data_IF_512804246728
#
_entry.id   IF_512804246728
#
_cell.length_a   1.000
_cell.length_b   1.000
_cell.length_c   1.000
_cell.angle_alpha   90.00
_cell.angle_beta   90.00
_cell.angle_gamma   90.00
#
_symmetry.space_group_name_H-M   'P 1'
#
loop_
_entity.id
_entity.type
_entity.pdbx_description
1 polymer ?
#
# COMPACT_ATOMS: atom_id res chain seq x y z
N UNK A 1 8.36 -15.30 -10.02
CA UNK A 1 6.90 -16.06 -10.12
C UNK A 1 6.12 -14.84 -9.25
N UNK A 2 6.48 -15.41 -7.60
CA UNK A 2 5.80 -14.01 -6.65
C UNK A 2 5.81 -13.09 -7.30
N UNK A 3 7.16 -12.25 -7.26
CA UNK A 3 6.73 -10.83 -7.48
C UNK A 3 6.21 -10.69 -8.46
N UNK A 4 6.52 -11.43 -9.53
CA UNK A 4 6.16 -10.85 -11.02
C UNK A 4 4.18 -10.77 -11.03
N UNK A 5 3.52 -12.27 -10.15
CA UNK A 5 2.12 -12.11 -9.54
C UNK A 5 1.79 -10.71 -9.17
N UNK A 6 2.68 -10.70 -7.98
CA UNK A 6 2.20 -9.22 -7.32
C UNK A 6 2.39 -7.76 -7.66
N UNK A 7 3.18 -7.56 -9.16
CA UNK A 7 3.63 -6.78 -9.97
C UNK A 7 2.19 -7.19 -10.71
N UNK A 8 2.18 -7.90 -11.38
CA UNK A 8 0.71 -8.41 -12.44
C UNK A 8 -0.57 -7.91 -11.96
N UNK A 9 -0.92 -7.74 -10.83
CA UNK A 9 -2.10 -7.15 -10.17
C UNK A 9 -2.04 -5.37 -9.61
N UNK A 10 -0.80 -5.09 -9.20
CA UNK A 10 -0.55 -3.98 -8.91
C UNK A 10 -0.71 -2.81 -10.21
N UNK A 11 -0.69 -1.51 -9.31
CA UNK A 11 -1.19 -0.70 -10.27
C UNK A 11 0.54 0.02 -10.73
N UNK A 12 0.55 -0.01 -12.32
CA UNK A 12 1.90 0.33 -12.95
C UNK A 12 2.34 1.76 -12.95
N UNK A 13 1.47 2.42 -11.99
CA UNK A 13 1.97 3.98 -11.89
C UNK A 13 2.98 4.59 -10.73
N UNK A 14 3.79 3.75 -10.65
CA UNK A 14 5.35 3.51 -9.97
C UNK A 14 5.92 5.81 -10.11
N UNK A 15 5.62 5.97 -11.22
CA UNK A 15 6.01 7.08 -11.88
C UNK A 15 5.47 8.91 -10.98
N UNK A 16 3.83 8.02 -10.88
CA UNK A 16 3.29 8.68 -10.03
C UNK A 16 3.13 9.09 -8.28
N UNK A 17 3.88 7.92 -7.71
CA UNK A 17 3.73 7.25 -6.67
C UNK A 17 4.34 7.79 -5.72
N UNK A 18 3.78 8.44 -4.63
CA UNK A 18 4.63 9.03 -3.60
C UNK A 18 5.71 8.56 -2.99
N UNK A 19 5.30 6.76 -2.72
CA UNK A 19 6.38 5.72 -1.92
C UNK A 19 7.02 5.42 -2.89
N UNK A 20 7.35 5.95 -4.51
CA UNK A 20 7.98 5.41 -5.68
C UNK A 20 9.47 4.96 -4.72
N UNK A 21 10.34 5.87 -4.60
CA UNK A 21 11.60 5.61 -3.99
C UNK A 21 11.58 4.76 -2.96
N UNK A 22 10.68 4.36 -1.81
CA UNK A 22 11.03 3.86 -0.69
C UNK A 22 9.60 2.85 -0.40
N UNK A 23 9.25 2.19 -2.03
CA UNK A 23 8.25 1.12 -2.24
C UNK A 23 9.17 -0.40 -1.58
N UNK A 24 8.66 -0.94 -0.73
CA UNK A 24 9.16 -2.23 -0.86
C UNK A 24 9.55 -3.30 -1.79
N UNK A 25 8.19 -3.38 -2.19
CA UNK A 25 8.04 -4.23 -3.82
C UNK A 25 8.85 -3.50 -4.89
N UNK A 26 8.90 -2.78 -5.24
CA UNK A 26 9.64 -2.29 -6.34
C UNK A 26 11.39 -2.12 -5.82
N UNK A 27 11.52 -2.16 -4.54
CA UNK A 27 12.76 -2.45 -4.24
C UNK A 27 13.29 -4.13 -4.58
N UNK A 28 12.24 -5.14 -3.99
CA UNK A 28 12.28 -6.35 -4.16
C UNK A 28 12.46 -6.64 -5.65
N UNK A 29 11.68 -6.28 -6.44
CA UNK A 29 11.86 -6.48 -7.64
C UNK A 29 13.03 -6.14 -8.79
N UNK A 30 13.34 -4.97 -8.03
CA UNK A 30 14.92 -4.81 -8.80
C UNK A 30 16.12 -5.68 -8.38
N UNK A 31 16.03 -5.82 -6.42
CA UNK A 31 17.00 -7.07 -6.08
C UNK A 31 17.15 -7.94 -6.93
N UNK A 32 15.50 -8.74 -7.50
CA UNK A 32 15.33 -10.20 -8.31
C UNK A 32 15.69 -9.78 -10.05
N UNK A 33 15.81 -8.73 -10.03
CA UNK A 33 16.02 -8.44 -12.17
C UNK A 33 14.64 -8.65 -12.89
N UNK A 34 13.10 -8.18 -11.86
CA UNK A 34 11.93 -8.54 -12.11
C UNK A 34 11.46 -7.20 -12.83
N UNK A 35 11.55 -7.05 -13.92
CA UNK A 35 10.67 -6.20 -14.70
C UNK A 35 9.59 -5.92 -15.29
N UNK A 36 9.17 -6.41 -16.04
CA UNK A 36 7.79 -6.33 -17.34
C UNK A 36 7.39 -7.80 -16.79
N UNK A 37 5.71 -7.84 -16.59
CA UNK A 37 5.59 -8.60 -15.87
C UNK A 37 4.66 -10.09 -17.18
N UNK A 38 5.50 -10.73 -17.44
CA UNK A 38 4.61 -11.93 -18.79
C UNK A 38 3.29 -12.35 -18.44
N UNK A 39 2.89 -12.19 -17.19
CA UNK A 39 1.08 -12.29 -16.97
C UNK A 39 0.15 -11.07 -17.20
N UNK A 40 -0.37 -11.11 -17.63
CA UNK A 40 -1.56 -10.11 -18.37
C UNK A 40 -2.58 -10.78 -17.40
N UNK A 41 -3.39 -10.21 -17.13
CA UNK A 41 -4.77 -10.13 -16.40
C UNK A 41 -5.70 -8.88 -15.96
N UNK A 42 -7.00 -9.17 -15.12
CA UNK A 42 -7.11 -8.22 -14.90
C UNK A 42 -6.47 -7.15 -13.75
N UNK A 43 -6.63 -6.65 -13.34
CA UNK A 43 -5.75 -5.58 -12.29
C UNK A 43 -7.33 -5.38 -11.55
N UNK A 44 -7.13 -4.58 -9.58
CA UNK A 44 -8.17 -3.91 -9.50
C UNK A 44 -7.50 -2.73 -9.55
N UNK A 45 -8.71 -1.52 -10.09
CA UNK A 45 -8.74 -0.57 -9.78
C UNK A 45 -9.85 -0.06 -8.71
N UNK A 46 -9.52 0.30 -8.18
CA UNK A 46 -10.44 0.96 -6.64
C UNK A 46 -10.62 2.59 -7.13
N UNK A 47 -11.67 3.51 -6.69
CA UNK A 47 -11.77 4.68 -5.80
C UNK A 47 -10.85 4.87 -5.29
N UNK A 48 -10.00 6.20 -5.49
CA UNK A 48 -9.22 6.77 -4.40
C UNK A 48 -10.22 7.10 -3.58
N UNK A 49 -9.89 6.20 -2.09
CA UNK A 49 -11.12 7.68 -1.25
C UNK A 49 -9.83 7.84 -0.07
N UNK A 50 -10.18 9.37 -0.17
CA UNK A 50 -9.79 10.94 0.44
C UNK A 50 -10.86 11.12 1.50
N UNK A 51 -11.95 10.46 1.63
CA UNK A 51 -12.90 11.44 2.68
C UNK A 51 -12.11 11.75 4.34
N UNK A 52 -11.67 10.76 4.40
CA UNK A 52 -10.56 11.01 5.92
C UNK A 52 -9.87 12.48 5.71
N UNK A 53 -9.50 13.37 6.76
CA UNK A 53 -9.32 14.55 6.80
C UNK A 53 -7.59 14.51 6.72
N UNK A 54 -7.20 13.18 7.05
CA UNK A 54 -5.44 12.95 7.18
C UNK A 54 -4.75 11.80 6.54
N UNK A 55 -5.56 10.86 5.99
CA UNK A 55 -5.39 9.64 5.43
C UNK A 55 -6.02 9.64 3.81
N UNK A 56 -5.15 9.16 2.80
CA UNK A 56 -5.63 9.09 1.50
C UNK A 56 -5.06 7.70 1.07
N UNK A 57 -6.36 6.90 1.14
CA UNK A 57 -6.09 5.50 0.33
C UNK A 57 -6.44 5.24 -1.61
N UNK A 58 -5.16 4.46 -1.61
CA UNK A 58 -5.67 3.89 -2.75
C UNK A 58 -5.15 2.62 -2.91
N UNK A 59 -6.31 1.79 -2.71
CA UNK A 59 -6.78 0.59 -2.75
C UNK A 59 -5.74 -0.66 -4.11
N UNK A 60 -5.92 0.21 -5.18
CA UNK A 60 -5.30 -0.48 -6.36
C UNK A 60 -3.62 -0.55 -6.53
N UNK A 61 -2.90 0.17 -5.39
CA UNK A 61 -1.52 -0.21 -4.81
C UNK A 61 -1.15 -0.97 -3.66
N UNK A 62 -2.60 -1.31 -3.46
CA UNK A 62 -1.89 -2.42 -2.48
C UNK A 62 -1.88 -3.97 -3.06
N UNK A 63 -1.22 -4.65 -1.99
CA UNK A 63 -0.81 -6.09 -2.24
C UNK A 63 -1.31 -7.16 -1.41
N UNK A 64 -2.27 -6.67 -0.88
CA UNK A 64 -3.17 -7.49 0.35
C UNK A 64 -2.33 -8.34 1.61
N UNK A 65 -0.76 -7.55 1.66
CA UNK A 65 0.17 -8.02 2.92
C UNK A 65 -0.14 -7.62 4.46
N UNK A 66 -1.28 -7.45 4.29
CA UNK A 66 -2.14 -7.36 5.90
C UNK A 66 -1.28 -6.96 6.91
N UNK A 67 -0.02 -5.95 6.44
CA UNK A 67 0.81 -5.52 7.94
C UNK A 67 0.40 -4.59 8.21
N UNK A 68 -0.71 -3.77 7.80
CA UNK A 68 -1.46 -2.26 7.99
C UNK A 68 -2.54 -3.19 9.32
N UNK A 69 -3.30 -4.31 8.96
CA UNK A 69 -4.20 -4.65 10.19
C UNK A 69 -3.23 -5.18 11.65
N UNK A 70 -2.09 -6.20 10.98
CA UNK A 70 -1.57 -6.25 11.94
C UNK A 70 -0.95 -5.08 12.68
N UNK A 71 -0.20 -4.10 12.72
CA UNK A 71 0.26 -2.76 12.90
C UNK A 71 -1.02 -2.48 13.89
N UNK A 72 -2.22 -1.81 13.88
CA UNK A 72 -2.82 -1.38 14.10
C UNK A 72 -3.35 -2.17 15.35
N UNK A 73 -3.85 -3.44 15.20
CA UNK A 73 -3.79 -4.51 16.45
C UNK A 73 -2.95 -4.34 17.27
N UNK A 74 -1.60 -4.77 17.11
CA UNK A 74 -0.29 -4.91 17.52
C UNK A 74 0.05 -3.50 18.79
N UNK A 75 0.33 -1.89 18.23
CA UNK A 75 0.52 -0.72 18.67
C UNK A 75 -0.50 -0.12 18.70
N UNK A 76 -1.71 -0.02 18.02
CA UNK A 76 -2.51 0.98 18.29
C UNK A 76 -3.93 0.48 19.28
N UNK A 77 -3.68 -0.77 19.76
CA UNK A 77 -5.15 -1.91 20.22
C UNK A 77 -6.25 -1.85 20.10
N UNK A 78 -6.25 -1.55 18.84
CA UNK A 78 -7.33 -1.62 17.70
C UNK A 78 -7.27 -1.82 16.38
N UNK A 79 -8.24 -2.77 15.95
CA UNK A 79 -7.94 -3.18 14.29
C UNK A 79 -8.72 -1.74 13.74
N UNK A 80 -8.07 -0.96 13.22
CA UNK A 80 -8.66 -0.07 12.13
C UNK A 80 -9.30 -0.67 10.70
N UNK A 81 -8.18 -1.74 10.33
CA UNK A 81 -8.46 -2.44 9.36
C UNK A 81 -9.09 -3.87 9.27
N UNK A 82 -10.08 -4.63 7.96
CA UNK A 82 -10.06 -5.64 8.13
C UNK A 82 -10.10 -6.12 5.97
N UNK A 83 -10.95 -6.95 6.50
CA UNK A 83 -10.48 -8.05 4.84
C UNK A 83 -11.86 -8.10 4.08
N UNK A 84 -11.98 -7.21 3.28
CA UNK A 84 -13.46 -7.76 2.83
C UNK A 84 -13.17 -8.80 1.32
N UNK A 85 -14.74 -8.95 0.91
CA UNK A 85 -14.43 -9.77 0.04
C UNK A 85 -13.37 -11.49 0.44
N UNK A 86 -13.66 -11.81 -1.22
CA UNK A 86 -12.90 -13.15 -1.46
C UNK A 86 -12.29 -13.71 -2.24
N UNK A 87 -11.06 -14.54 -2.45
CA UNK A 87 -10.44 -14.59 -3.95
C UNK A 87 -10.02 -13.07 -4.92
N UNK A 88 -10.16 -13.28 -5.83
CA UNK A 88 -9.63 -12.25 -6.94
C UNK A 88 -10.21 -10.90 -6.01
N UNK A 89 -11.00 -10.87 -5.61
CA UNK A 89 -12.16 -9.74 -5.25
C UNK A 89 -11.59 -8.83 -3.84
N UNK A 90 -10.21 -9.59 -3.18
CA UNK A 90 -10.07 -9.46 -1.79
C UNK A 90 -9.58 -8.13 -1.39
N UNK A 91 -10.40 -6.79 -0.43
CA UNK A 91 -9.66 -5.97 -0.29
C UNK A 91 -9.49 -5.41 0.91
N UNK A 92 -8.79 -4.68 0.95
CA UNK A 92 -8.68 -4.05 2.43
C UNK A 92 -10.05 -2.95 3.27
N UNK A 93 -10.53 -3.49 4.10
CA UNK A 93 -12.12 -2.34 4.10
C UNK A 93 -11.84 -1.75 5.87
N UNK A 94 -12.35 -0.72 6.26
CA UNK A 94 -12.81 -0.15 7.32
C UNK A 94 -12.77 -0.84 8.16
N UNK A 95 -12.87 -1.23 9.57
CA UNK A 95 -13.27 -2.27 10.56
C UNK A 95 -14.73 -1.34 10.74
N UNK A 96 -15.65 -2.45 10.86
CA UNK A 96 -17.44 -1.96 11.22
C UNK A 96 -17.52 -1.64 12.62
N UNK A 97 -16.49 -1.71 13.51
CA UNK A 97 -16.46 -1.40 15.04
C UNK A 97 -15.45 0.37 15.11
N UNK A 98 -15.08 0.87 13.78
CA UNK A 98 -14.46 2.07 13.85
C UNK A 98 -14.76 3.09 12.61
N UNK A 99 -15.31 3.95 13.26
CA UNK A 99 -15.39 4.97 12.18
C UNK A 99 -13.94 5.43 11.80
N UNK A 100 -13.11 5.16 10.90
CA UNK A 100 -11.75 5.84 10.25
C UNK A 100 -11.98 7.37 10.31
N UNK A 101 -13.17 7.78 9.73
CA UNK A 101 -12.89 9.15 9.53
C UNK A 101 -12.63 9.95 10.97
N UNK A 102 -12.51 9.81 11.94
CA UNK A 102 -11.71 10.83 13.21
C UNK A 102 -10.58 10.42 13.31
N UNK A 103 -9.54 9.41 13.22
CA UNK A 103 -8.70 8.80 13.82
C UNK A 103 -7.19 8.57 12.50
N UNK A 104 -6.49 9.09 12.66
CA UNK A 104 -5.08 8.65 11.46
C UNK A 104 -4.40 7.47 12.10
N UNK A 105 -4.16 6.40 11.59
CA UNK A 105 -3.49 4.98 12.09
C UNK A 105 -1.83 5.72 11.66
N UNK A 106 -1.31 6.09 12.00
CA UNK A 106 0.11 6.58 11.76
C UNK A 106 0.66 5.18 11.89
N UNK A 107 0.62 4.25 12.58
CA UNK A 107 1.28 2.72 12.49
C UNK A 107 1.02 2.31 11.26
N UNK A 108 -0.17 2.22 10.44
CA UNK A 108 -0.47 1.62 9.46
C UNK A 108 0.11 2.12 8.92
N UNK A 109 0.60 3.89 7.97
CA UNK A 109 0.83 4.38 7.25
C UNK A 109 2.44 4.09 7.01
N UNK A 110 3.07 3.95 8.22
CA UNK A 110 4.43 3.23 8.18
C UNK A 110 4.95 1.73 7.45
N UNK A 111 3.62 0.98 8.39
CA UNK A 111 3.90 -0.27 8.05
C UNK A 111 3.63 -0.68 6.44
N UNK A 112 2.90 0.51 6.05
CA UNK A 112 2.53 -0.37 4.46
C UNK A 112 3.94 0.20 3.77
N UNK A 113 4.30 -1.55 2.89
CA UNK A 113 5.58 -1.39 2.56
C UNK A 113 5.30 -0.58 1.14
N UNK A 114 3.66 0.12 0.52
CA UNK A 114 3.67 0.44 -1.10
C UNK A 114 2.95 1.68 -0.96
N UNK A 115 2.57 2.13 -1.65
CA UNK A 115 1.92 3.29 -1.87
C UNK A 115 0.40 3.76 -1.82
N UNK A 116 -0.35 2.89 -1.29
CA UNK A 116 -1.54 2.15 -1.13
C UNK A 116 -2.20 3.23 -0.15
N UNK A 117 -1.23 3.63 1.44
CA UNK A 117 -1.32 4.42 2.51
C UNK A 117 -0.62 5.84 2.45
N UNK A 118 -1.42 6.56 2.35
CA UNK A 118 -0.30 8.44 2.20
C UNK A 118 -1.25 9.49 3.39
N UNK A 119 -0.73 10.08 3.83
CA UNK A 119 -1.31 10.81 4.60
C UNK A 119 -1.37 12.23 3.53
N UNK A 120 -2.88 12.52 3.55
CA UNK A 120 -3.41 13.93 3.40
C UNK A 120 -2.58 15.03 3.25
N UNK A 121 -2.91 16.22 2.01
CA UNK A 121 -1.73 17.28 2.33
C UNK A 121 -0.25 17.20 2.22
N UNK A 122 0.80 15.58 2.62
CA UNK A 122 1.66 15.26 2.09
C UNK A 122 2.24 15.68 0.27
N UNK A 123 2.26 16.16 -0.13
CA UNK A 123 2.94 15.71 -1.43
C UNK A 123 4.52 15.55 -1.76
N UNK A 124 4.75 15.23 -0.47
CA UNK A 124 6.81 15.01 -0.67
C UNK A 124 7.10 13.85 0.45
N UNK A 125 7.88 13.19 0.19
CA UNK A 125 7.99 12.10 1.33
C UNK A 125 8.96 12.90 2.26
N UNK A 126 8.15 13.19 3.55
CA UNK A 126 8.58 13.44 4.84
C UNK A 126 9.66 12.60 5.22
N UNK A 127 10.97 13.25 5.54
CA UNK A 127 11.99 12.46 6.07
C UNK A 127 11.98 11.64 6.96
N UNK A 128 11.66 10.38 6.13
CA UNK A 128 11.89 8.77 6.27
C UNK A 128 12.93 8.44 6.60
N UNK A 129 13.66 8.33 7.82
CA UNK A 129 15.26 7.79 8.15
C UNK A 129 15.34 6.29 7.24
N UNK A 130 14.63 6.14 6.07
CA UNK A 130 14.48 5.12 5.16
C UNK A 130 15.82 5.39 4.35
N UNK A 131 16.76 4.68 3.15
CA UNK A 131 17.52 5.39 2.66
C UNK A 131 17.19 4.75 1.30
N UNK A 132 17.04 5.75 0.60
CA UNK A 132 16.31 6.01 -0.71
C UNK A 132 16.58 4.91 -1.73
N UNK A 133 16.14 4.18 -2.82
CA UNK A 133 15.89 2.67 -3.04
C UNK A 133 16.93 3.36 -4.30
N UNK A 134 18.26 3.01 -4.67
CA UNK A 134 19.59 3.46 -5.69
C UNK A 134 19.52 1.93 -6.14
N UNK A 135 18.84 2.07 -7.49
CA UNK A 135 18.51 0.86 -8.41
C UNK A 135 20.33 0.71 -8.65
N UNK A 136 20.99 -0.13 -8.60
CA UNK A 136 22.06 -0.76 -9.57
C UNK A 136 21.76 -1.22 -10.60
N UNK A 137 22.23 -0.04 -11.62
CA UNK A 137 22.21 -0.80 -13.07
C UNK A 137 22.89 -1.98 -13.37
#
# INVERSE_FOLDING_TARGET
VIVELLLANHSDNCLMCDKANLCELRKIAADLDVGLTRYSGQRHFYPIDDENPYLVRDLSKCILCRRCIKASREKGKVSYFGIGSRGFESNIISSPDQEIDEIICEVCLDACPVGALSKKGETLPTKRNRKPLYIKG
#
